data_IF_813360345347
#
_entry.id   IF_813360345347
#
_cell.length_a   1.000
_cell.length_b   1.000
_cell.length_c   1.000
_cell.angle_alpha   90.00
_cell.angle_beta   90.00
_cell.angle_gamma   90.00
#
_symmetry.space_group_name_H-M   'P 1'
#
loop_
_entity.id
_entity.type
_entity.pdbx_description
1 polymer ?
#
# COMPACT_ATOMS: atom_id res chain seq x y z
N UNK A 1 -0.76 -23.30 -20.06
CA UNK A 1 0.46 -23.16 -19.24
C UNK A 1 -0.77 -23.24 -17.99
N UNK A 2 -0.22 -24.19 -16.65
CA UNK A 2 -1.34 -24.22 -15.86
C UNK A 2 -0.99 -23.32 -15.06
N UNK A 3 -0.39 -22.58 -15.18
CA UNK A 3 -1.23 -20.97 -14.30
C UNK A 3 -2.61 -20.44 -14.90
N UNK A 4 -2.38 -20.63 -16.39
CA UNK A 4 -3.65 -19.68 -17.69
C UNK A 4 -4.97 -21.01 -16.86
N UNK A 5 -5.15 -22.02 -16.77
CA UNK A 5 -6.19 -22.72 -16.96
C UNK A 5 -6.12 -22.70 -15.20
N UNK A 6 -5.51 -23.08 -14.20
CA UNK A 6 -5.34 -22.40 -12.93
C UNK A 6 -6.76 -21.10 -12.83
N UNK A 7 -6.10 -19.75 -13.56
CA UNK A 7 -6.84 -18.62 -13.54
C UNK A 7 -8.28 -19.05 -14.11
N UNK A 8 -8.58 -19.45 -15.45
CA UNK A 8 -9.86 -19.65 -16.23
C UNK A 8 -10.56 -19.99 -15.17
N UNK A 9 -10.31 -21.43 -14.18
CA UNK A 9 -11.42 -22.06 -13.87
C UNK A 9 -11.56 -21.60 -12.43
N UNK A 10 -10.63 -20.44 -11.88
CA UNK A 10 -10.62 -20.23 -10.74
C UNK A 10 -11.14 -18.48 -10.30
N UNK A 11 -11.03 -17.51 -11.61
CA UNK A 11 -11.75 -16.34 -11.34
C UNK A 11 -12.86 -16.30 -11.56
N UNK A 12 -13.54 -15.66 -10.54
CA UNK A 12 -15.15 -15.79 -11.06
C UNK A 12 -15.66 -14.74 -12.34
N UNK A 13 -16.68 -14.39 -12.90
CA UNK A 13 -16.63 -13.71 -14.34
C UNK A 13 -16.94 -12.38 -13.23
N UNK A 14 -17.67 -11.99 -12.39
CA UNK A 14 -17.73 -10.67 -11.90
C UNK A 14 -16.36 -9.72 -11.66
N UNK A 15 -15.41 -10.36 -11.37
CA UNK A 15 -13.71 -10.15 -10.95
C UNK A 15 -13.24 -10.14 -12.19
N UNK A 16 -13.54 -10.20 -13.61
CA UNK A 16 -13.17 -9.85 -15.00
C UNK A 16 -13.90 -8.79 -15.74
N UNK A 17 -14.47 -7.88 -14.53
CA UNK A 17 -15.43 -6.57 -15.19
C UNK A 17 -14.66 -5.53 -14.44
N UNK A 18 -14.93 -4.49 -15.42
CA UNK A 18 -13.75 -3.32 -15.02
C UNK A 18 -14.74 -2.54 -13.51
N UNK A 19 -13.68 -1.92 -12.61
CA UNK A 19 -14.18 -1.69 -11.56
C UNK A 19 -15.05 0.19 -11.55
N UNK A 20 -15.57 -0.18 -11.41
CA UNK A 20 -16.66 1.29 -11.40
C UNK A 20 -16.61 2.26 -10.15
N UNK A 21 -16.37 1.99 -9.24
CA UNK A 21 -16.16 2.27 -8.11
C UNK A 21 -15.25 1.80 -7.16
N UNK A 22 -14.48 2.86 -6.50
CA UNK A 22 -13.64 2.77 -5.30
C UNK A 22 -14.11 1.86 -4.14
N UNK A 23 -15.23 1.22 -4.09
CA UNK A 23 -16.03 0.72 -3.14
C UNK A 23 -15.84 -0.70 -3.71
N UNK A 24 -15.38 -1.17 -4.65
CA UNK A 24 -15.20 -2.40 -5.38
C UNK A 24 -13.57 -2.88 -5.35
N UNK A 25 -12.89 -1.73 -4.36
CA UNK A 25 -11.44 -2.44 -4.50
C UNK A 25 -11.58 -3.31 -2.90
N UNK A 26 -11.24 -3.90 -3.05
CA UNK A 26 -10.52 -5.04 -1.88
C UNK A 26 -9.33 -4.73 -1.44
N UNK A 27 -9.44 -3.83 0.10
CA UNK A 27 -8.53 -2.91 0.86
C UNK A 27 -8.37 -4.52 1.70
N UNK A 28 -9.33 -5.31 2.50
CA UNK A 28 -9.22 -6.25 3.31
C UNK A 28 -9.20 -5.04 5.04
N UNK A 29 -8.76 -6.40 5.70
CA UNK A 29 -9.03 -5.65 7.02
C UNK A 29 -10.00 -6.18 7.93
N UNK A 30 -9.56 -5.93 9.28
CA UNK A 30 -10.59 -6.33 10.43
C UNK A 30 -12.07 -5.87 10.23
N UNK A 31 -12.58 -4.88 10.23
CA UNK A 31 -13.83 -4.73 9.91
C UNK A 31 -14.33 -3.83 8.24
N UNK A 32 -13.40 -5.03 7.01
CA UNK A 32 -13.65 -5.29 5.96
C UNK A 32 -14.96 -5.66 5.13
N UNK A 33 -15.96 -5.46 4.67
CA UNK A 33 -17.02 -6.00 3.80
C UNK A 33 -17.21 -6.02 2.49
N UNK A 34 -16.84 -7.13 2.05
CA UNK A 34 -17.09 -7.88 0.75
C UNK A 34 -18.25 -7.33 0.19
N UNK A 35 -18.28 -6.73 -1.98
CA UNK A 35 -19.25 -5.88 -1.88
C UNK A 35 -19.84 -7.34 -2.51
N UNK A 36 -19.67 -8.46 -2.68
CA UNK A 36 -20.06 -9.59 -3.20
C UNK A 36 -19.64 -10.75 -2.99
N UNK A 37 -19.81 -12.05 -2.79
CA UNK A 37 -19.40 -13.28 -2.38
C UNK A 37 -18.08 -13.80 -3.57
N UNK A 38 -18.42 -13.38 -4.79
CA UNK A 38 -17.18 -13.26 -5.68
C UNK A 38 -15.99 -12.55 -5.64
N UNK A 39 -15.97 -11.89 -5.04
CA UNK A 39 -14.94 -10.62 -4.68
C UNK A 39 -14.09 -11.39 -3.37
N UNK A 40 -14.97 -11.92 -2.36
CA UNK A 40 -14.19 -12.60 -1.40
C UNK A 40 -14.13 -13.96 -1.77
N UNK A 41 -14.59 -14.90 -2.49
CA UNK A 41 -13.97 -16.11 -2.75
C UNK A 41 -12.63 -15.67 -4.00
N UNK A 42 -12.42 -14.90 -4.39
CA UNK A 42 -11.11 -14.40 -5.45
C UNK A 42 -9.94 -13.85 -4.20
N UNK A 43 -10.60 -13.26 -3.73
CA UNK A 43 -9.23 -12.77 -2.73
C UNK A 43 -8.57 -14.27 -1.94
N UNK A 44 -9.49 -15.16 -1.68
CA UNK A 44 -9.59 -16.50 -0.66
C UNK A 44 -8.49 -17.40 -1.59
N UNK A 45 -8.98 -17.42 -2.71
CA UNK A 45 -8.50 -18.10 -3.83
C UNK A 45 -7.15 -18.00 -3.97
N UNK A 46 -7.11 -16.64 -4.61
CA UNK A 46 -4.80 -15.85 -5.21
C UNK A 46 -4.67 -16.21 -3.21
N UNK A 47 -5.07 -16.03 -2.21
CA UNK A 47 -4.52 -16.05 -1.09
C UNK A 47 -4.35 -17.14 -0.53
N UNK A 48 -4.73 -18.38 -1.09
CA UNK A 48 -4.63 -19.81 -0.68
C UNK A 48 -3.40 -19.97 -1.33
N UNK A 49 -3.39 -19.44 -2.47
CA UNK A 49 -1.82 -20.23 -3.83
C UNK A 49 -0.90 -18.63 -3.35
N UNK A 50 -0.64 -18.21 -2.36
CA UNK A 50 0.42 -16.97 -2.15
C UNK A 50 0.04 -15.67 -3.48
N UNK A 51 -0.71 -15.91 -4.47
CA UNK A 51 -0.42 -15.15 -4.79
C UNK A 51 -1.11 -13.58 -5.09
N UNK A 52 -1.79 -13.26 -3.87
CA UNK A 52 -1.71 -11.83 -3.56
C UNK A 52 -0.58 -11.36 -3.11
N UNK A 53 0.51 -12.28 -3.14
CA UNK A 53 2.20 -11.43 -3.05
C UNK A 53 2.91 -12.55 -3.36
N UNK A 54 3.09 -12.38 -4.90
CA UNK A 54 3.65 -14.08 -5.37
C UNK A 54 5.08 -13.91 -5.03
N UNK A 55 6.06 -12.95 -5.11
CA UNK A 55 7.12 -13.05 -5.27
C UNK A 55 7.79 -13.30 -3.21
N UNK A 56 6.75 -13.22 -2.81
CA UNK A 56 7.21 -13.54 -1.22
C UNK A 56 7.38 -15.06 -0.85
N UNK A 57 7.83 -14.93 -0.06
CA UNK A 57 8.62 -16.80 0.58
C UNK A 57 7.14 -17.18 1.44
N UNK A 58 7.17 -18.49 0.65
CA UNK A 58 5.86 -19.24 1.14
C UNK A 58 5.81 -19.64 3.03
N UNK A 59 7.12 -19.37 3.63
CA UNK A 59 6.94 -19.40 5.24
C UNK A 59 5.97 -17.80 5.53
N UNK A 60 6.12 -17.20 4.49
CA UNK A 60 5.17 -16.36 4.73
C UNK A 60 4.29 -15.65 4.50
N UNK A 61 3.31 -16.78 3.60
CA UNK A 61 2.31 -16.33 3.21
C UNK A 61 2.26 -16.06 1.20
N UNK A 62 3.37 -16.19 0.81
CA UNK A 62 3.56 -15.74 -0.13
C UNK A 62 3.80 -17.52 -1.58
N UNK A 63 3.69 -17.00 -2.57
CA UNK A 63 3.30 -17.88 -3.96
C UNK A 63 5.21 -18.45 -3.73
N UNK A 64 6.25 -17.83 -3.68
CA UNK A 64 7.53 -17.84 -3.81
C UNK A 64 7.80 -18.16 -5.06
N UNK A 65 7.08 -17.49 -5.92
CA UNK A 65 7.33 -17.35 -7.52
C UNK A 65 9.17 -16.92 -7.87
N UNK A 66 9.71 -17.05 -8.59
CA UNK A 66 10.73 -16.45 -9.29
C UNK A 66 9.63 -14.85 -9.63
N UNK A 67 10.50 -14.23 -10.02
CA UNK A 67 10.47 -13.22 -11.00
C UNK A 67 9.56 -12.97 -12.57
N UNK A 68 10.31 -14.37 -13.06
CA UNK A 68 10.12 -14.36 -14.34
C UNK A 68 8.46 -15.32 -13.99
N UNK A 69 8.39 -16.07 -13.19
CA UNK A 69 6.94 -16.71 -12.94
C UNK A 69 5.70 -15.87 -12.93
N UNK A 70 6.31 -14.38 -11.79
CA UNK A 70 5.57 -13.34 -11.11
C UNK A 70 4.85 -12.75 -12.15
N UNK A 71 6.12 -12.46 -13.37
CA UNK A 71 5.52 -11.67 -14.48
C UNK A 71 4.75 -12.66 -15.69
N UNK A 72 4.73 -13.58 -15.82
CA UNK A 72 3.67 -14.84 -16.35
C UNK A 72 2.29 -15.24 -15.53
N UNK A 73 2.12 -14.66 -14.59
CA UNK A 73 1.26 -14.55 -13.37
C UNK A 73 0.39 -13.25 -13.42
N UNK A 74 1.62 -12.11 -13.66
CA UNK A 74 0.72 -10.27 -14.03
C UNK A 74 0.27 -10.77 -15.76
N UNK A 75 0.67 -11.39 -16.58
CA UNK A 75 0.09 -11.25 -18.21
C UNK A 75 -0.75 -12.09 -17.94
N UNK A 76 -1.01 -13.06 -17.34
CA UNK A 76 -2.25 -14.19 -17.71
C UNK A 76 -3.39 -13.30 -16.94
N UNK A 77 -3.40 -12.69 -15.42
CA UNK A 77 -4.21 -11.97 -14.77
C UNK A 77 -4.84 -10.55 -15.46
N UNK A 78 -3.68 -9.80 -16.26
CA UNK A 78 -4.09 -8.73 -17.80
C UNK A 78 -4.74 -9.63 -18.80
N UNK A 79 -4.62 -10.60 -19.26
CA UNK A 79 -4.75 -11.44 -20.45
C UNK A 79 -6.88 -11.98 -20.28
N UNK A 80 -7.16 -12.11 -18.97
CA UNK A 80 -8.36 -12.32 -18.52
C UNK A 80 -8.94 -10.81 -18.20
N UNK A 81 -8.15 -9.86 -17.99
CA UNK A 81 -8.79 -8.43 -17.24
C UNK A 81 -9.23 -8.52 -15.59
N UNK A 82 -8.59 -9.89 -14.95
CA UNK A 82 -8.98 -9.95 -13.75
C UNK A 82 -8.49 -8.70 -12.77
N UNK A 83 -9.73 -8.20 -11.93
CA UNK A 83 -8.79 -7.17 -10.74
C UNK A 83 -8.18 -7.87 -10.13
N UNK A 84 -7.27 -6.78 -9.44
CA UNK A 84 -6.89 -7.24 -8.28
C UNK A 84 -7.60 -8.40 -6.99
N UNK A 85 -6.67 -9.00 -6.61
CA UNK A 85 -7.53 -9.69 -5.20
C UNK A 85 -7.80 -8.69 -4.01
N UNK A 86 -6.55 -8.04 -4.01
CA UNK A 86 -6.23 -7.36 -2.69
C UNK A 86 -5.15 -6.41 -2.82
N UNK A 87 -5.61 -4.99 -2.38
CA UNK A 87 -4.75 -4.17 -2.80
C UNK A 87 -4.23 -3.89 -1.04
N UNK A 88 -3.35 -3.57 -0.86
CA UNK A 88 -2.85 -2.91 0.88
C UNK A 88 -1.67 -2.09 0.53
N UNK A 89 -1.18 -1.29 1.59
CA UNK A 89 -0.53 -0.66 1.61
C UNK A 89 0.45 -1.91 2.14
N UNK A 90 0.25 -2.41 3.22
CA UNK A 90 0.89 -3.53 3.44
C UNK A 90 1.69 -5.14 2.87
N UNK A 91 0.69 -4.51 1.28
CA UNK A 91 1.90 -5.45 0.24
C UNK A 91 3.10 -4.27 -0.11
N UNK A 92 2.76 -3.48 -0.63
CA UNK A 92 3.38 -2.88 -1.74
C UNK A 92 4.65 -2.14 -0.75
N UNK A 93 4.25 -1.18 0.16
CA UNK A 93 5.17 -0.90 1.14
C UNK A 93 5.20 -1.72 2.43
N UNK A 94 4.84 -1.90 3.01
CA UNK A 94 5.66 -2.59 4.93
C UNK A 94 5.95 -3.84 4.55
N UNK A 95 5.19 -4.51 3.68
CA UNK A 95 5.81 -6.14 3.39
C UNK A 95 7.15 -6.12 2.78
N UNK A 96 7.55 -5.08 1.91
CA UNK A 96 8.70 -5.64 1.85
C UNK A 96 10.07 -4.88 2.50
N UNK A 97 9.72 -3.78 3.39
CA UNK A 97 10.29 -3.22 4.83
C UNK A 97 10.46 -4.42 5.64
N UNK A 98 9.76 -5.41 6.35
CA UNK A 98 9.48 -6.15 7.05
C UNK A 98 10.28 -7.83 6.73
N UNK A 99 10.24 -7.82 5.59
CA UNK A 99 11.30 -8.73 4.95
C UNK A 99 12.64 -8.64 4.76
N UNK A 100 12.75 -7.05 4.69
CA UNK A 100 13.92 -6.72 4.81
C UNK A 100 14.96 -6.94 6.46
N UNK A 101 14.04 -5.96 6.79
CA UNK A 101 14.21 -5.22 8.49
C UNK A 101 13.78 -5.37 9.82
N UNK A 102 12.20 -6.68 9.42
CA UNK A 102 11.70 -6.81 10.61
C UNK A 102 12.76 -8.15 11.69
N UNK A 103 12.21 -8.44 12.69
CA UNK A 103 12.47 -9.59 12.95
C UNK A 103 12.17 -10.92 12.79
N UNK A 104 12.02 -12.16 12.55
CA UNK A 104 11.69 -12.89 12.86
C UNK A 104 9.83 -13.38 13.53
N UNK A 105 10.02 -13.09 14.78
CA UNK A 105 8.78 -12.99 15.22
C UNK A 105 7.99 -12.10 14.19
N UNK A 106 8.13 -10.88 14.05
CA UNK A 106 7.68 -9.60 13.45
C UNK A 106 6.97 -9.54 11.55
N UNK A 107 7.85 -10.66 11.23
CA UNK A 107 7.77 -11.22 9.82
C UNK A 107 6.83 -12.58 9.90
N UNK A 108 6.50 -13.99 10.95
CA UNK A 108 5.70 -14.70 11.16
C UNK A 108 4.60 -14.16 11.60
N UNK A 109 4.41 -13.36 11.83
CA UNK A 109 3.12 -12.65 12.38
C UNK A 109 2.44 -11.95 11.67
N UNK A 110 2.67 -10.88 10.87
CA UNK A 110 2.64 -9.83 9.99
C UNK A 110 2.68 -10.39 8.63
N UNK A 111 3.30 -10.97 8.28
CA UNK A 111 3.11 -11.12 6.49
C UNK A 111 2.44 -11.94 5.81
N UNK A 112 1.86 -13.02 6.64
CA UNK A 112 0.42 -14.06 6.89
C UNK A 112 -0.65 -13.18 6.55
N UNK A 113 -0.64 -12.60 7.26
CA UNK A 113 -2.17 -11.40 7.78
C UNK A 113 -2.41 -10.50 6.76
N UNK A 114 -1.11 -9.80 6.31
CA UNK A 114 -1.03 -9.00 4.95
C UNK A 114 -1.35 -9.85 4.07
N UNK A 115 -0.91 -10.84 3.69
CA UNK A 115 -0.79 -11.80 2.15
C UNK A 115 -2.30 -12.25 1.99
N UNK A 116 -3.13 -12.25 3.12
CA UNK A 116 -4.57 -12.81 3.61
C UNK A 116 -5.49 -11.82 3.40
N UNK A 117 -5.08 -10.65 3.82
CA UNK A 117 -6.08 -9.41 3.71
C UNK A 117 -6.19 -9.54 5.11
N UNK A 118 -6.06 -9.58 5.95
CA UNK A 118 -6.51 -9.55 7.29
C UNK A 118 -6.36 -8.31 8.11
N UNK A 119 -5.15 -8.03 8.16
CA UNK A 119 -4.91 -6.33 8.77
C UNK A 119 -5.19 -5.37 7.55
N UNK A 120 -5.48 -5.17 7.57
CA UNK A 120 -5.36 -2.99 6.57
C UNK A 120 -4.48 -2.37 7.27
N UNK A 121 -3.31 -1.49 6.40
CA UNK A 121 -2.08 -0.87 6.80
C UNK A 121 -2.70 0.11 6.47
N UNK A 122 -1.95 1.63 7.49
CA UNK A 122 -1.75 3.22 6.63
C UNK A 122 -0.60 3.46 7.56
N UNK A 123 -0.17 4.80 6.14
CA UNK A 123 1.56 5.27 6.48
C UNK A 123 1.05 6.14 7.37
N UNK A 124 2.40 6.54 8.52
CA UNK A 124 1.59 7.75 9.51
C UNK A 124 3.52 8.32 9.03
N UNK A 125 3.98 8.87 8.12
CA UNK A 125 4.98 9.84 7.46
C UNK A 125 4.93 11.00 7.92
N UNK A 126 4.38 11.98 6.36
CA UNK A 126 4.19 13.36 6.92
C UNK A 126 3.77 13.93 8.26
N UNK A 127 4.08 15.17 8.89
CA UNK A 127 3.31 16.31 10.18
C UNK A 127 2.98 17.38 8.99
N UNK A 128 2.41 18.37 9.94
CA UNK A 128 1.57 19.42 9.39
C UNK A 128 2.93 20.31 9.10
N UNK A 129 4.33 20.38 9.62
CA UNK A 129 5.24 20.64 9.52
C UNK A 129 6.62 20.22 9.45
N UNK A 130 6.16 18.93 8.96
CA UNK A 130 8.06 18.12 7.81
C UNK A 130 6.73 17.31 6.92
N UNK A 131 6.46 18.08 5.75
CA UNK A 131 6.40 16.98 4.51
C UNK A 131 7.97 16.70 3.70
N UNK A 132 8.41 17.85 2.77
CA UNK A 132 9.02 17.31 2.32
C UNK A 132 10.32 17.59 2.72
N UNK A 133 10.81 18.46 4.06
CA UNK A 133 11.58 17.76 4.77
C UNK A 133 11.24 16.60 6.10
N UNK A 134 11.29 15.76 5.73
CA UNK A 134 9.98 14.83 6.92
C UNK A 134 11.34 14.32 7.78
N UNK A 135 12.51 14.33 7.62
CA UNK A 135 13.73 14.39 8.82
C UNK A 135 13.05 14.95 9.70
N UNK A 136 12.29 16.49 9.54
CA UNK A 136 12.28 17.51 10.69
C UNK A 136 10.87 16.78 11.61
N UNK A 137 10.57 15.73 11.21
CA UNK A 137 8.90 14.94 12.09
C UNK A 137 9.10 14.88 13.35
N UNK A 138 8.40 15.66 14.11
CA UNK A 138 8.33 15.59 15.66
C UNK A 138 7.18 14.85 16.64
N UNK A 139 6.31 14.02 15.66
CA UNK A 139 6.04 12.95 16.63
C UNK A 139 6.37 12.13 17.50
N UNK A 140 6.91 12.06 18.86
CA UNK A 140 7.50 11.63 19.53
C UNK A 140 7.20 10.14 20.15
N UNK A 141 8.63 9.20 20.68
CA UNK A 141 8.11 8.28 21.30
C UNK A 141 9.31 8.25 22.03
N UNK A 142 8.62 8.07 23.00
CA UNK A 142 9.29 7.99 24.54
C UNK A 142 9.55 6.87 25.05
N UNK A 143 10.87 6.57 25.72
CA UNK A 143 11.41 4.82 25.80
C UNK A 143 11.19 4.55 27.58
N UNK A 144 9.98 4.26 27.80
CA UNK A 144 9.71 3.82 29.04
C UNK A 144 9.97 2.69 29.46
N UNK A 145 10.89 1.86 28.88
CA UNK A 145 11.40 0.34 29.40
C UNK A 145 10.65 -0.32 28.88
N UNK A 146 9.29 -0.51 29.30
CA UNK A 146 8.58 -2.11 28.38
C UNK A 146 8.22 -1.45 27.28
N UNK A 147 8.09 -0.06 27.27
CA UNK A 147 7.04 -0.01 25.95
C UNK A 147 7.46 1.51 25.52
N UNK A 148 7.14 2.21 24.25
CA UNK A 148 7.16 3.33 23.84
C UNK A 148 5.93 4.22 24.04
N UNK A 149 5.96 5.50 24.55
CA UNK A 149 4.89 6.65 24.94
C UNK A 149 5.36 7.22 23.30
N UNK A 150 4.09 7.36 22.95
CA UNK A 150 3.86 7.96 21.11
C UNK A 150 3.23 9.25 21.57
N UNK A 151 3.56 10.81 21.02
CA UNK A 151 2.47 11.42 21.02
C UNK A 151 2.80 12.36 19.55
N UNK A 152 2.09 12.87 19.35
CA UNK A 152 2.00 13.95 18.20
C UNK A 152 0.77 13.53 17.11
N UNK A 153 1.31 13.84 15.74
CA UNK A 153 0.32 14.08 14.74
C UNK A 153 0.75 13.29 13.70
N UNK A 154 0.08 13.05 12.66
CA UNK A 154 0.34 13.05 11.04
C UNK A 154 -0.85 12.91 10.32
N UNK A 155 -0.11 13.73 8.97
CA UNK A 155 -1.28 14.44 8.21
C UNK A 155 -1.17 13.40 6.59
N UNK A 156 -1.89 13.68 5.85
CA UNK A 156 -1.92 12.86 4.82
C UNK A 156 -2.39 11.43 4.80
N UNK A 157 -2.62 11.03 6.06
CA UNK A 157 -2.36 9.45 6.05
C UNK A 157 -3.59 8.93 5.44
N UNK A 158 -3.38 8.30 4.76
CA UNK A 158 -4.43 7.61 3.52
C UNK A 158 -5.08 6.50 4.49
N UNK A 159 -6.59 6.75 4.32
CA UNK A 159 -7.45 5.60 4.60
C UNK A 159 -7.09 5.65 6.15
N UNK A 160 -6.25 6.46 7.40
CA UNK A 160 -6.15 5.94 8.20
C UNK A 160 -7.81 5.75 9.43
N UNK A 161 -8.49 6.06 8.78
CA UNK A 161 -10.10 5.85 9.62
C UNK A 161 -10.59 4.48 9.03
N UNK A 162 -10.02 3.82 8.20
CA UNK A 162 -10.63 2.48 7.70
C UNK A 162 -9.21 1.63 8.10
N UNK A 163 -8.30 2.18 8.76
CA UNK A 163 -7.18 0.83 9.02
C UNK A 163 -6.96 0.45 9.90
N UNK A 164 -6.42 -1.04 10.21
CA UNK A 164 -6.50 -1.47 11.20
C UNK A 164 -4.79 -1.07 12.31
N UNK A 165 -3.81 -0.87 11.57
CA UNK A 165 -2.74 -0.53 11.43
C UNK A 165 -2.17 0.24 11.17
N UNK A 166 -0.88 1.26 11.62
CA UNK A 166 -0.37 2.17 11.09
C UNK A 166 1.84 1.51 11.27
N UNK A 167 2.04 1.90 10.42
CA UNK A 167 3.47 1.87 10.30
C UNK A 167 3.80 3.52 10.20
N UNK A 168 4.48 3.52 11.14
CA UNK A 168 5.09 5.04 11.89
C UNK A 168 6.09 5.32 11.78
N UNK A 169 6.84 6.68 11.53
CA UNK A 169 7.66 7.31 11.96
C UNK A 169 7.40 8.04 12.90
N UNK A 170 8.44 7.87 13.68
CA UNK A 170 8.74 8.96 15.15
C UNK A 170 10.38 8.73 15.79
N UNK A 171 10.20 9.97 16.33
CA UNK A 171 11.18 10.79 16.92
C UNK A 171 11.80 9.69 18.22
N UNK A 172 12.94 8.93 18.68
CA UNK A 172 13.10 8.05 19.69
C UNK A 172 14.00 9.25 20.23
N UNK A 173 14.76 9.47 19.46
CA UNK A 173 16.11 10.51 20.12
C UNK A 173 16.43 11.83 19.61
N UNK A 174 15.83 13.07 20.03
CA UNK A 174 15.55 14.46 19.56
C UNK A 174 16.88 15.30 19.67
N UNK A 175 18.09 14.51 20.33
CA UNK A 175 19.80 14.80 20.94
C UNK A 175 20.18 14.60 19.96
N UNK A 176 20.09 13.69 18.92
CA UNK A 176 21.04 13.53 18.06
C UNK A 176 20.91 14.25 16.22
N UNK A 177 21.62 14.01 15.66
CA UNK A 177 21.48 14.70 14.07
C UNK A 177 19.56 13.71 14.09
N UNK A 178 19.27 14.62 13.41
CA UNK A 178 17.57 14.71 12.63
C UNK A 178 17.13 12.92 12.06
N UNK A 179 18.36 12.77 11.27
CA UNK A 179 17.75 11.71 10.29
C UNK A 179 18.09 9.82 11.53
N UNK A 180 19.11 10.66 12.71
CA UNK A 180 19.87 9.62 13.36
C UNK A 180 19.14 8.91 14.71
N UNK A 181 18.16 10.11 14.90
CA UNK A 181 16.89 10.19 15.69
C UNK A 181 15.11 9.34 15.52
N UNK A 182 15.52 9.29 14.50
CA UNK A 182 14.26 8.69 13.79
C UNK A 182 13.94 7.05 13.88
N UNK A 183 12.69 6.64 14.41
CA UNK A 183 12.59 4.82 14.52
C UNK A 183 11.50 4.97 14.11
N UNK A 184 11.35 3.46 13.14
CA UNK A 184 9.98 2.86 12.82
C UNK A 184 9.18 2.34 13.59
N UNK A 185 8.14 2.16 14.11
CA UNK A 185 7.17 1.47 14.82
C UNK A 185 5.98 1.04 13.99
N UNK A 186 5.20 0.07 14.53
CA UNK A 186 3.84 -0.31 14.11
C UNK A 186 2.96 -0.58 15.05
N UNK A 187 1.98 -0.07 15.28
CA UNK A 187 1.12 0.22 16.02
C UNK A 187 -0.17 -0.29 16.08
N UNK A 188 -1.30 -0.55 16.66
CA UNK A 188 -2.59 -0.39 16.09
C UNK A 188 -3.13 0.49 16.45
N UNK A 189 -4.35 0.83 15.17
CA UNK A 189 -4.91 2.40 15.14
C UNK A 189 -6.42 2.36 15.86
N UNK A 190 -7.19 1.67 16.62
CA UNK A 190 -7.77 1.30 17.98
C UNK A 190 -7.08 1.18 19.09
N UNK A 191 -5.47 1.42 19.05
CA UNK A 191 -5.24 1.27 20.62
C UNK A 191 -5.58 3.10 21.26
N UNK A 192 -5.65 2.97 22.77
CA UNK A 192 -6.29 4.27 23.21
C UNK A 192 -5.03 5.65 23.29
N UNK A 193 -6.13 6.28 22.74
CA UNK A 193 -5.45 7.59 22.36
C UNK A 193 -5.24 7.99 21.21
N UNK A 194 -5.15 7.33 20.21
CA UNK A 194 -5.23 7.20 18.72
C UNK A 194 -6.73 7.86 18.00
N UNK A 195 -6.45 8.92 17.39
CA UNK A 195 -7.87 9.50 16.75
C UNK A 195 -7.61 9.65 15.17
N UNK A 196 -8.34 9.86 14.50
CA UNK A 196 -8.43 10.35 13.00
C UNK A 196 -9.25 11.16 12.81
N UNK A 197 -8.94 12.59 11.67
CA UNK A 197 -9.95 13.50 11.20
C UNK A 197 -9.72 13.25 9.99
N UNK A 198 -10.81 12.51 8.91
CA UNK A 198 -10.67 12.88 7.50
C UNK A 198 -10.67 14.28 6.88
N UNK A 199 -9.79 14.11 5.48
CA UNK A 199 -9.53 15.51 5.33
C UNK A 199 -10.27 15.41 3.73
N UNK A 200 -11.35 16.34 3.59
CA UNK A 200 -12.00 16.91 2.61
C UNK A 200 -11.46 17.48 1.37
N UNK A 201 -11.34 16.78 0.62
CA UNK A 201 -10.68 17.15 -0.90
C UNK A 201 -11.44 18.05 -1.75
N UNK A 202 -11.56 18.63 -2.95
CA UNK A 202 -12.11 19.21 -3.76
C UNK A 202 -13.21 18.56 -4.45
N UNK A 203 -12.84 17.29 -4.78
CA UNK A 203 -13.29 16.34 -5.31
C UNK A 203 -14.75 15.91 -4.60
N UNK A 204 -14.84 16.33 -3.06
CA UNK A 204 -15.68 15.91 -1.97
C UNK A 204 -15.22 14.52 -1.61
N UNK A 205 -14.05 13.69 -2.30
CA UNK A 205 -14.05 12.51 -1.27
C UNK A 205 -12.80 12.45 -0.36
N UNK A 206 -12.43 11.86 1.02
CA UNK A 206 -11.87 11.72 2.07
C UNK A 206 -10.86 10.66 2.27
N UNK A 207 -10.09 10.34 0.96
CA UNK A 207 -9.14 9.64 1.05
C UNK A 207 -7.77 9.58 2.52
N UNK A 208 -7.46 10.70 2.92
CA UNK A 208 -6.62 11.47 3.74
C UNK A 208 -7.04 11.69 5.02
N UNK A 209 -6.29 11.24 5.87
CA UNK A 209 -6.98 11.28 7.35
C UNK A 209 -6.07 12.82 7.70
N UNK A 210 -5.94 13.42 8.75
CA UNK A 210 -5.31 13.96 10.13
C UNK A 210 -5.24 12.39 11.17
N UNK A 211 -4.05 12.39 11.80
CA UNK A 211 -3.91 11.00 12.71
C UNK A 211 -3.33 11.65 13.73
N UNK A 212 -4.07 11.24 14.90
CA UNK A 212 -3.67 11.97 16.20
C UNK A 212 -3.07 11.19 17.43
N UNK A 213 -1.97 11.42 18.06
CA UNK A 213 -1.08 10.43 19.45
C UNK A 213 -1.52 11.06 20.47
N UNK A 214 -2.34 11.01 21.42
CA UNK A 214 -2.16 11.26 22.46
C UNK A 214 -1.86 10.15 23.60
N UNK A 215 -0.51 9.79 24.01
CA UNK A 215 0.08 8.69 25.38
C UNK A 215 -0.50 7.79 24.46
N UNK A 216 -0.02 7.55 23.55
CA UNK A 216 -0.25 5.67 22.58
C UNK A 216 0.91 4.71 23.40
N UNK A 217 0.41 3.96 23.74
CA UNK A 217 1.29 2.56 24.27
C UNK A 217 1.72 2.08 23.43
N UNK A 218 2.82 1.65 22.81
CA UNK A 218 3.01 0.95 21.64
C UNK A 218 4.35 -0.01 22.45
N UNK A 219 3.66 -1.16 22.68
CA UNK A 219 5.15 -2.55 22.83
C UNK A 219 6.60 -2.04 22.15
N UNK A 220 7.54 -2.71 22.58
CA UNK A 220 8.58 -2.53 22.28
C UNK A 220 9.14 -3.40 21.28
N UNK A 221 8.45 -5.02 21.20
CA UNK A 221 8.68 -5.78 20.00
C UNK A 221 8.10 -4.89 18.70
N UNK A 222 6.97 -3.92 18.58
CA UNK A 222 6.71 -3.23 17.73
C UNK A 222 7.70 -2.68 17.18
N UNK A 223 8.76 -2.21 17.65
CA UNK A 223 9.91 -1.44 16.53
C UNK A 223 10.54 -2.52 15.83
N UNK A 224 10.01 -1.97 14.65
CA UNK A 224 11.09 -2.86 13.27
C UNK A 224 12.73 -1.66 13.07
N UNK A 225 13.33 -3.02 13.10
CA UNK A 225 14.93 -2.64 12.94
C UNK A 225 15.19 -2.32 14.68
N UNK A 226 16.10 -1.19 14.49
CA UNK A 226 16.91 -0.95 15.84
C UNK A 226 16.43 0.88 16.25
N UNK A 227 16.45 0.59 16.91
CA UNK A 227 16.32 2.75 17.76
C UNK A 227 16.88 3.47 16.67
N UNK A 228 16.65 4.78 16.22
CA UNK A 228 17.16 5.28 15.09
C UNK A 228 17.83 5.14 14.05
N UNK A 229 17.29 4.04 13.78
CA UNK A 229 17.24 3.12 12.32
C UNK A 229 16.14 3.51 11.32
N UNK A 230 15.20 4.18 11.81
CA UNK A 230 13.88 4.19 11.03
C UNK A 230 14.22 5.18 9.82
N UNK A 231 15.00 6.28 9.47
CA UNK A 231 15.48 6.72 8.23
C UNK A 231 15.61 5.67 7.10
N UNK A 232 16.38 5.04 7.53
CA UNK A 232 16.86 4.05 6.60
C UNK A 232 16.19 2.64 6.18
N UNK A 233 15.30 2.37 7.27
CA UNK A 233 13.80 1.89 6.23
C UNK A 233 12.66 3.01 5.92
N UNK A 234 12.38 3.54 5.84
CA UNK A 234 12.14 4.72 5.17
C UNK A 234 12.31 4.87 3.72
N UNK A 235 13.69 5.61 3.98
CA UNK A 235 13.94 5.48 2.23
C UNK A 235 13.92 3.78 1.22
N UNK A 236 14.04 3.12 1.85
CA UNK A 236 13.98 1.88 1.77
C UNK A 236 12.77 1.22 1.11
N UNK A 237 11.57 1.78 1.92
CA UNK A 237 9.99 1.68 1.56
C UNK A 237 9.55 2.56 0.33
N UNK A 238 10.11 4.41 0.26
CA UNK A 238 10.13 4.52 -0.58
C UNK A 238 10.56 4.62 -1.79
N UNK A 239 11.16 3.20 -1.82
CA UNK A 239 11.71 2.88 -2.91
C UNK A 239 11.18 2.25 -3.99
N UNK A 240 10.17 1.41 -3.02
CA UNK A 240 8.99 0.78 -3.87
C UNK A 240 7.94 0.98 -3.65
N UNK A 241 7.31 1.97 -3.36
CA UNK A 241 6.38 2.98 -3.37
C UNK A 241 6.34 3.61 -4.54
N UNK A 242 7.28 4.24 -4.90
CA UNK A 242 7.92 4.72 -6.59
C UNK A 242 7.80 3.72 -7.21
N UNK A 243 8.13 2.31 -7.22
CA UNK A 243 8.19 1.56 -8.29
C UNK A 243 6.82 1.02 -8.69
N UNK A 244 5.39 1.30 -8.00
CA UNK A 244 4.21 1.05 -7.41
C UNK A 244 3.55 1.89 -8.42
N UNK A 245 3.61 2.96 -7.94
CA UNK A 245 3.21 4.74 -8.60
C UNK A 245 3.76 4.51 -10.00
N UNK A 246 4.66 4.30 -10.22
CA UNK A 246 5.45 4.27 -11.51
C UNK A 246 4.41 2.78 -12.57
N UNK A 247 4.03 1.84 -12.00
CA UNK A 247 3.55 0.47 -12.59
C UNK A 247 2.40 1.02 -12.92
N UNK A 248 1.51 2.18 -11.76
CA UNK A 248 -0.04 2.50 -12.17
C UNK A 248 -0.88 3.35 -13.53
N UNK A 249 0.69 3.82 -13.73
CA UNK A 249 0.71 4.97 -14.83
C UNK A 249 0.63 3.71 -16.51
N UNK A 250 1.33 2.72 -16.22
CA UNK A 250 1.44 1.30 -17.61
C UNK A 250 0.02 0.91 -17.97
N UNK A 251 -1.37 1.41 -17.30
CA UNK A 251 -2.31 1.03 -18.02
C UNK A 251 -2.69 0.86 -19.57
N UNK A 252 -2.51 0.27 -20.10
CA UNK A 252 -2.63 -0.32 -21.73
C UNK A 252 -3.79 -0.33 -21.92
N UNK A 253 -5.06 -0.37 -20.91
CA UNK A 253 -6.41 0.05 -21.26
C UNK A 253 -6.44 1.51 -21.71
N UNK A 254 -6.07 2.30 -21.14
CA UNK A 254 -6.57 3.76 -22.06
C UNK A 254 -6.19 4.27 -23.24
N UNK A 255 -7.08 4.83 -23.83
CA UNK A 255 -6.82 5.20 -24.97
C UNK A 255 -5.42 6.37 -24.62
N UNK A 256 -4.58 6.10 -25.59
CA UNK A 256 -3.42 6.95 -26.08
C UNK A 256 -4.03 8.99 -26.41
N UNK A 257 -3.40 9.32 -25.76
CA UNK A 257 -3.51 10.80 -26.32
C UNK A 257 -3.45 10.97 -27.79
N UNK A 258 -3.12 9.92 -28.77
CA UNK A 258 -2.69 10.35 -30.18
C UNK A 258 -4.34 9.18 -30.62
N UNK A 259 -4.63 8.14 -30.06
CA UNK A 259 -5.88 7.93 -30.09
C UNK A 259 -7.28 8.83 -30.01
N UNK A 260 -7.11 9.18 -29.24
CA UNK A 260 -8.16 10.82 -28.17
C UNK A 260 -8.03 10.97 -29.32
N UNK A 261 -6.86 11.68 -29.67
CA UNK A 261 -7.22 13.04 -30.87
C UNK A 261 -7.41 12.56 -32.31
N UNK A 262 -6.94 11.60 -32.56
CA UNK A 262 -7.51 10.82 -34.13
C UNK A 262 -9.13 9.82 -33.92
N UNK A 263 -9.81 10.26 -32.26
CA UNK A 263 -10.79 10.19 -32.92
C UNK A 263 -11.61 11.37 -32.52
N UNK A 264 -11.32 12.24 -31.88
CA UNK A 264 -11.76 13.36 -31.35
C UNK A 264 -11.71 14.35 -32.70
N UNK A 265 -10.96 14.52 -33.44
CA UNK A 265 -10.54 15.32 -34.18
C UNK A 265 -10.48 15.44 -35.98
N UNK A 266 -10.46 13.05 -36.31
CA UNK A 266 -9.97 12.84 -37.00
C UNK A 266 -8.87 12.52 -37.84
N UNK A 267 -8.20 11.99 -38.63
CA UNK A 267 -6.97 11.82 -39.66
C UNK A 267 -6.86 12.09 -40.31
N UNK A 268 -5.99 12.88 -40.84
CA UNK A 268 -5.56 13.48 -42.51
C UNK A 268 -4.74 12.69 -42.76
N UNK A 269 -4.73 12.01 -43.93
CA UNK A 269 -3.27 11.38 -44.61
C UNK A 269 -2.73 10.48 -43.68
N UNK A 270 -3.48 9.85 -42.45
CA UNK A 270 -3.05 9.30 -41.46
C UNK A 270 -2.86 9.65 -40.13
N UNK A 271 -2.51 10.95 -40.12
CA UNK A 271 -1.42 12.10 -39.03
C UNK A 271 -3.22 12.91 -38.65
N UNK A 272 -3.59 13.05 -37.96
CA UNK A 272 -4.01 13.94 -37.09
C UNK A 272 -4.57 15.17 -37.44
N UNK A 273 -5.32 15.39 -37.87
CA UNK A 273 -6.35 16.21 -38.87
C UNK A 273 -5.47 17.96 -38.39
N UNK A 274 -5.26 17.71 -37.14
CA UNK A 274 -5.15 19.04 -36.40
C UNK A 274 -3.17 19.30 -36.22
N UNK A 275 -2.88 20.39 -37.14
CA UNK A 275 -1.47 20.78 -37.51
C UNK A 275 -0.60 20.94 -35.68
N UNK A 276 -1.11 21.48 -35.11
CA UNK A 276 -0.79 21.93 -33.89
C UNK A 276 -0.55 20.98 -32.97
N UNK A 277 -1.28 20.15 -32.84
CA UNK A 277 -1.55 18.88 -32.01
C UNK A 277 -0.98 17.55 -31.97
N UNK A 278 -0.30 17.64 -33.92
CA UNK A 278 0.95 16.49 -33.92
C UNK A 278 2.51 16.87 -33.47
N UNK A 279 2.51 18.23 -33.24
CA UNK A 279 3.60 18.51 -32.11
C UNK A 279 3.74 18.24 -31.15
N UNK A 280 2.20 18.10 -30.07
CA UNK A 280 2.09 18.29 -29.16
C UNK A 280 1.69 17.14 -28.68
N UNK A 281 1.61 15.86 -29.54
CA UNK A 281 1.20 14.27 -29.25
C UNK A 281 2.21 13.22 -29.79
#
# INVERSE_FOLDING_TARGET
SETRAWLEANCPAEMRLAVTSEDETCWGGRNFKFTSQAQKDWMDRMGAKGWTVPEWPKAYGGGGLSKEEAKVLSSELRRIKARSPLNSFGIWMLGPALLKFGSEEQKKHYLPQIARGEIRWCQGYSEPGSGSDLASLRTSAEDKGDHYLVNGQKVWTSYADKADWIFCLVRTDPTVAKHHGISFLLFDMASPGVSTAPIKLISGASPFCQTFFDNVKVPKENLVGVPGKGWDIAKYLLTHEREMIGAMDTDDARETMAQVAARKIGLENGTIADAALRTDI
#
